data_IF_949013992680
#
_entry.id   IF_949013992680
#
_cell.length_a   1.000
_cell.length_b   1.000
_cell.length_c   1.000
_cell.angle_alpha   90.00
_cell.angle_beta   90.00
_cell.angle_gamma   90.00
#
_symmetry.space_group_name_H-M   'P 1'
#
loop_
_entity.id
_entity.type
_entity.pdbx_description
1 polymer ?
#
# COMPACT_ATOMS: atom_id res chain seq x y z
N UNK A 1 8.03 -10.56 10.23
CA UNK A 1 7.54 -9.79 9.39
C UNK A 1 8.14 -8.58 9.29
N UNK A 2 9.58 -7.89 8.25
CA UNK A 2 10.39 -6.79 8.57
C UNK A 2 9.50 -5.41 8.12
N UNK A 3 7.92 -5.53 8.20
CA UNK A 3 7.62 -4.37 8.43
C UNK A 3 7.06 -4.06 9.72
N UNK A 4 7.36 -5.39 10.52
CA UNK A 4 6.43 -5.44 11.37
C UNK A 4 4.48 -5.62 11.19
N UNK A 5 4.05 -5.53 9.95
CA UNK A 5 2.87 -6.17 9.39
C UNK A 5 2.41 -7.53 9.67
N UNK A 6 1.12 -7.20 9.83
CA UNK A 6 0.32 -9.19 9.93
C UNK A 6 -0.29 -8.94 8.78
N UNK A 7 -0.27 -10.31 8.04
CA UNK A 7 -0.86 -10.45 6.65
C UNK A 7 -2.21 -11.15 6.98
N UNK A 8 -3.31 -10.44 6.66
CA UNK A 8 -4.44 -11.26 7.06
C UNK A 8 -5.16 -12.26 5.66
N UNK A 9 -4.51 -11.48 4.61
CA UNK A 9 -4.72 -11.98 3.02
C UNK A 9 -3.79 -11.24 1.92
N UNK A 10 -4.46 -12.02 0.58
CA UNK A 10 -3.54 -11.31 -0.22
C UNK A 10 -4.10 -11.78 -1.48
N UNK A 11 -4.12 -10.64 -2.33
CA UNK A 11 -5.18 -10.72 -3.70
C UNK A 11 -4.00 -10.55 -4.65
N UNK A 12 -4.46 -11.36 -6.21
CA UNK A 12 -3.65 -10.97 -7.04
C UNK A 12 -4.58 -10.69 -8.58
N UNK A 13 -3.79 -9.66 -9.18
CA UNK A 13 -4.80 -9.20 -10.20
C UNK A 13 -3.40 -9.43 -11.72
N UNK A 14 -4.39 -10.34 -12.14
CA UNK A 14 -3.35 -10.45 -13.77
C UNK A 14 -4.19 -9.43 -14.93
N UNK A 15 -3.40 -8.42 -15.42
CA UNK A 15 -4.00 -8.00 -16.39
C UNK A 15 -3.03 -7.40 -17.14
N UNK A 16 -3.48 -6.84 -19.26
CA UNK A 16 -2.29 -6.25 -19.68
C UNK A 16 -2.30 -4.73 -19.58
N UNK A 17 -3.24 -4.43 -19.11
CA UNK A 17 -3.34 -2.65 -18.76
C UNK A 17 -4.06 -2.35 -17.75
N UNK A 18 -2.96 -1.23 -16.70
CA UNK A 18 -3.24 -0.71 -15.83
C UNK A 18 -4.59 0.16 -15.51
N UNK A 19 -5.60 0.58 -14.49
CA UNK A 19 -6.39 1.31 -14.73
C UNK A 19 -5.72 2.45 -14.12
N UNK A 20 -5.98 3.51 -15.17
CA UNK A 20 -5.22 4.98 -14.61
C UNK A 20 -5.50 5.86 -13.48
N UNK A 21 -6.92 5.38 -13.04
CA UNK A 21 -7.60 5.98 -11.93
C UNK A 21 -7.18 5.41 -10.74
N UNK A 22 -7.12 4.01 -10.60
CA UNK A 22 -7.08 2.98 -9.48
C UNK A 22 -6.25 1.61 -9.50
N UNK A 23 -5.37 1.72 -10.61
CA UNK A 23 -4.52 0.92 -10.61
C UNK A 23 -4.79 -0.91 -11.03
N UNK A 24 -5.63 -1.06 -10.54
CA UNK A 24 -6.71 -2.23 -10.59
C UNK A 24 -7.56 -1.68 -10.60
N UNK A 25 -9.18 -3.19 -11.62
CA UNK A 25 -9.86 -2.52 -11.98
C UNK A 25 -11.34 -2.18 -11.13
N UNK A 26 -12.38 -1.89 -11.29
CA UNK A 26 -13.56 -1.74 -10.22
C UNK A 26 -13.70 -2.87 -9.93
N UNK A 27 -13.86 -4.07 -10.48
CA UNK A 27 -14.44 -5.39 -9.70
C UNK A 27 -13.33 -6.11 -8.53
N UNK A 28 -12.38 -5.63 -9.00
CA UNK A 28 -11.24 -5.72 -7.71
C UNK A 28 -10.77 -5.06 -6.88
N UNK A 29 -11.41 -3.79 -7.17
CA UNK A 29 -11.66 -2.44 -6.08
C UNK A 29 -12.25 -2.98 -5.39
N UNK A 30 -14.12 -3.14 -5.71
CA UNK A 30 -14.82 -3.85 -4.65
C UNK A 30 -15.01 -5.56 -3.81
N UNK A 31 -13.91 -5.91 -4.61
CA UNK A 31 -13.55 -7.26 -3.99
C UNK A 31 -12.51 -7.12 -2.65
N UNK A 32 -11.99 -6.07 -3.19
CA UNK A 32 -10.69 -5.69 -2.00
C UNK A 32 -11.19 -4.62 -0.98
N UNK A 33 -11.91 -3.77 -1.30
CA UNK A 33 -12.97 -3.21 -0.48
C UNK A 33 -14.27 -4.52 0.53
N UNK A 34 -14.41 -5.36 0.27
CA UNK A 34 -15.03 -6.23 0.89
C UNK A 34 -13.75 -7.06 2.19
N UNK A 35 -12.74 -7.70 1.64
CA UNK A 35 -11.85 -8.04 2.39
C UNK A 35 -11.26 -7.18 3.36
N UNK A 36 -11.33 -5.89 3.05
CA UNK A 36 -10.96 -5.09 3.97
C UNK A 36 -11.73 -5.06 5.00
N UNK A 37 -12.95 -5.15 4.62
CA UNK A 37 -14.15 -4.92 5.96
C UNK A 37 -14.12 -5.84 6.56
N UNK A 38 -14.17 -7.10 5.81
CA UNK A 38 -14.56 -8.82 6.03
C UNK A 38 -13.14 -8.58 7.90
N UNK A 39 -12.00 -8.86 6.67
CA UNK A 39 -11.04 -8.99 7.94
C UNK A 39 -10.06 -7.83 9.27
N UNK A 40 -11.25 -6.47 8.60
CA UNK A 40 -10.88 -5.50 9.42
C UNK A 40 -9.66 -4.65 9.72
N UNK A 41 -9.25 -4.65 7.90
CA UNK A 41 -7.09 -4.45 7.57
C UNK A 41 -7.54 -3.31 7.54
N UNK A 42 -6.57 -2.41 8.35
CA UNK A 42 -6.07 -1.26 8.49
C UNK A 42 -5.51 -0.19 6.87
N UNK A 43 -4.69 -1.26 6.47
CA UNK A 43 -3.97 -1.20 5.90
C UNK A 43 -4.17 -2.08 4.29
N UNK A 44 -3.82 -1.63 3.51
CA UNK A 44 -3.36 -2.26 1.87
C UNK A 44 -2.13 -2.13 1.00
N UNK A 45 -1.51 -2.89 1.12
CA UNK A 45 0.28 -2.48 0.30
C UNK A 45 0.18 -3.26 -0.64
N UNK A 46 0.51 -2.31 -1.46
CA UNK A 46 0.54 -2.91 -3.56
C UNK A 46 2.08 -2.98 -3.31
N UNK A 47 2.47 -3.76 -4.12
CA UNK A 47 3.65 -4.27 -4.32
C UNK A 47 3.73 -3.31 -5.68
N UNK A 48 3.31 -2.47 -6.22
CA UNK A 48 4.33 -1.65 -7.34
C UNK A 48 3.83 0.01 -6.69
N UNK A 49 4.54 0.98 -7.57
CA UNK A 49 4.39 2.29 -7.25
C UNK A 49 2.91 2.80 -7.22
N UNK A 50 2.34 3.39 -6.73
CA UNK A 50 0.73 3.98 -7.34
C UNK A 50 1.29 5.54 -7.51
N UNK A 51 0.62 6.26 -8.42
CA UNK A 51 0.78 7.54 -8.68
C UNK A 51 -0.27 8.26 -7.28
N UNK A 52 -0.11 9.54 -6.99
CA UNK A 52 -1.07 10.57 -5.98
C UNK A 52 -2.31 10.40 -6.17
N UNK A 53 -2.53 9.72 -7.42
CA UNK A 53 -4.24 9.86 -8.06
C UNK A 53 -5.01 8.46 -8.05
N UNK A 54 -4.20 7.45 -7.70
CA UNK A 54 -4.48 6.02 -8.10
C UNK A 54 -4.76 6.12 -6.16
N UNK A 55 -3.71 6.18 -5.47
CA UNK A 55 -3.45 6.43 -3.94
C UNK A 55 -4.80 6.95 -3.27
N UNK A 56 -5.20 8.60 -4.01
CA UNK A 56 -6.63 9.11 -3.46
C UNK A 56 -7.59 8.24 -3.86
N UNK A 57 -7.67 8.24 -5.03
CA UNK A 57 -8.91 7.06 -5.37
C UNK A 57 -9.46 6.34 -4.59
N UNK A 58 -8.76 5.01 -4.32
CA UNK A 58 -8.23 3.83 -3.66
C UNK A 58 -8.56 4.11 -2.38
N UNK A 59 -7.62 5.16 -1.77
CA UNK A 59 -7.97 5.07 -0.25
C UNK A 59 -9.39 5.53 0.19
N UNK A 60 -10.40 6.52 -1.01
CA UNK A 60 -11.36 7.27 -0.85
C UNK A 60 -12.60 5.80 -1.50
N UNK A 61 -12.10 4.96 -2.28
CA UNK A 61 -13.20 3.74 -2.59
C UNK A 61 -12.92 2.28 -1.47
N UNK A 62 -11.97 2.26 -0.83
CA UNK A 62 -11.02 1.50 -0.06
C UNK A 62 -11.67 1.61 1.56
N UNK A 63 -11.31 2.76 1.84
CA UNK A 63 -12.03 3.26 3.24
C UNK A 63 -10.30 2.42 4.71
N UNK A 64 -9.30 2.22 3.39
CA UNK A 64 -8.05 2.31 4.47
C UNK A 64 -6.95 3.12 3.68
N UNK A 65 -5.95 2.25 4.64
CA UNK A 65 -4.51 3.48 4.15
C UNK A 65 -3.97 2.68 3.17
N UNK A 66 -3.65 2.99 2.16
CA UNK A 66 -3.07 2.42 1.12
C UNK A 66 -1.18 3.20 1.08
N UNK A 67 -0.23 1.57 0.93
CA UNK A 67 0.97 1.85 0.97
C UNK A 67 1.44 1.29 -0.04
N UNK A 68 2.10 1.61 -1.06
CA UNK A 68 3.10 1.54 -2.43
C UNK A 68 4.47 0.65 -1.63
N UNK A 69 4.85 0.20 -2.78
CA UNK A 69 6.28 -0.64 -2.95
C UNK A 69 7.19 0.38 -1.81
N UNK A 70 7.43 1.81 -2.99
CA UNK A 70 8.47 2.65 -2.27
C UNK A 70 7.90 3.34 -0.91
N UNK A 71 6.80 3.68 -0.26
CA UNK A 71 6.31 3.96 1.01
C UNK A 71 6.85 2.84 2.09
N UNK A 72 6.39 1.80 1.78
CA UNK A 72 6.53 0.53 2.87
C UNK A 72 8.44 0.08 2.57
N UNK A 73 9.00 0.25 1.80
CA UNK A 73 10.94 0.42 1.52
C UNK A 73 11.18 1.11 2.53
N UNK A 74 10.82 2.95 2.56
CA UNK A 74 11.38 3.75 3.38
C UNK A 74 10.61 3.69 4.52
N UNK A 75 9.55 2.83 4.94
CA UNK A 75 8.71 2.71 6.56
C UNK A 75 9.60 1.90 7.08
N UNK A 76 10.26 0.48 6.54
CA UNK A 76 10.87 -0.17 6.85
C UNK A 76 12.60 0.25 7.26
N UNK A 77 13.15 0.91 6.53
CA UNK A 77 14.58 1.44 6.98
C UNK A 77 14.43 2.72 7.83
N UNK A 78 13.17 3.54 7.87
CA UNK A 78 13.20 4.30 9.00
C UNK A 78 12.74 3.40 10.30
N UNK A 79 12.13 2.30 10.42
CA UNK A 79 12.40 1.56 11.66
C UNK A 79 13.66 1.02 11.82
N UNK A 80 14.70 0.82 10.99
CA UNK A 80 16.20 0.03 11.08
C UNK A 80 17.40 1.43 11.31
N UNK A 81 17.07 2.94 10.99
CA UNK A 81 17.53 3.65 11.61
C UNK A 81 17.81 3.89 12.76
N UNK A 82 18.96 3.55 13.44
CA UNK A 82 19.21 3.10 14.58
C UNK A 82 19.93 4.54 15.03
N UNK A 83 20.54 5.68 14.05
CA UNK A 83 20.92 6.49 14.43
C UNK A 83 20.41 7.72 13.84
N UNK A 84 21.06 9.24 14.27
CA UNK A 84 20.38 10.60 13.61
C UNK A 84 20.04 10.76 12.67
N UNK A 85 21.86 10.52 11.71
CA UNK A 85 22.32 10.72 10.26
C UNK A 85 21.37 9.50 9.74
N UNK A 86 21.33 8.73 10.20
CA UNK A 86 20.60 7.76 8.97
C UNK A 86 19.26 7.96 9.21
N UNK A 87 17.99 8.57 10.43
CA UNK A 87 17.07 8.77 9.99
C UNK A 87 16.97 10.13 9.23
N UNK A 88 17.65 10.96 9.19
CA UNK A 88 17.90 12.31 8.02
C UNK A 88 17.82 12.11 7.23
N UNK A 89 18.96 10.77 6.61
CA UNK A 89 18.60 10.16 5.35
C UNK A 89 17.41 9.43 4.60
N UNK A 90 16.70 8.86 5.31
CA UNK A 90 15.71 8.29 5.34
C UNK A 90 14.67 9.41 4.55
N UNK A 91 14.32 10.34 5.57
CA UNK A 91 13.29 11.25 5.28
C UNK A 91 13.20 12.23 4.39
N UNK A 92 15.00 12.10 3.43
CA UNK A 92 15.15 13.38 2.52
C UNK A 92 14.92 12.51 1.35
N UNK A 93 14.47 10.98 0.94
CA UNK A 93 14.43 10.43 -0.16
C UNK A 93 12.89 9.66 -0.35
#
# INVERSE_FOLDING_TARGET
>A
ATAGVEVVDQLVQDRQRLDPATFIGSGKVEELQQMVNAYQAKAVIFDEDLTPAQIRNLEKAIKAKIIDRSTLILDIFAKHARTRTAKTQVELA
#
